data_IF_368402270993
#
_entry.id   IF_368402270993
#
_cell.length_a   1.000
_cell.length_b   1.000
_cell.length_c   1.000
_cell.angle_alpha   90.00
_cell.angle_beta   90.00
_cell.angle_gamma   90.00
#
_symmetry.space_group_name_H-M   'P 1'
#
loop_
_entity.id
_entity.type
_entity.pdbx_description
1 polymer ?
#
# COMPACT_ATOMS: atom_id res chain seq x y z
N UNK A 1 -22.58 18.01 12.49
CA UNK A 1 -21.24 18.11 11.78
C UNK A 1 -20.52 17.40 12.74
N UNK A 2 -20.28 17.48 13.77
CA UNK A 2 -19.16 16.70 14.58
C UNK A 2 -19.53 14.53 14.18
N UNK A 3 -21.01 14.63 14.46
CA UNK A 3 -21.65 13.45 14.33
C UNK A 3 -20.90 12.57 13.02
N UNK A 4 -20.69 13.61 12.02
CA UNK A 4 -20.29 12.95 10.52
C UNK A 4 -19.02 12.59 10.66
N UNK A 5 -18.28 13.41 11.63
CA UNK A 5 -16.51 13.63 11.46
C UNK A 5 -16.35 11.93 12.30
N UNK A 6 -16.96 11.87 13.31
CA UNK A 6 -16.92 10.59 14.08
C UNK A 6 -17.40 9.75 13.54
N UNK A 7 -18.41 9.25 13.11
CA UNK A 7 -18.68 8.38 11.67
C UNK A 7 -17.66 8.17 10.79
N UNK A 8 -16.70 9.25 10.09
CA UNK A 8 -15.58 8.69 9.02
C UNK A 8 -14.56 8.21 10.29
N UNK A 9 -13.92 8.61 10.97
CA UNK A 9 -12.83 7.79 11.79
C UNK A 9 -13.81 6.19 12.39
N UNK A 10 -15.23 6.25 13.11
CA UNK A 10 -15.02 4.72 12.96
C UNK A 10 -15.07 3.73 11.71
N UNK A 11 -15.54 4.49 10.61
CA UNK A 11 -15.49 3.80 9.26
C UNK A 11 -14.34 3.42 8.71
N UNK A 12 -13.03 3.98 9.13
CA UNK A 12 -11.61 4.18 8.90
C UNK A 12 -11.12 2.66 9.56
N UNK A 13 -11.28 2.97 10.80
CA UNK A 13 -10.86 2.06 11.93
C UNK A 13 -11.88 0.76 11.37
N UNK A 14 -13.00 0.57 11.14
CA UNK A 14 -13.62 -0.69 11.09
C UNK A 14 -13.60 -1.83 9.02
N UNK A 15 -13.37 -0.35 8.55
CA UNK A 15 -12.85 -0.84 7.07
C UNK A 15 -11.60 -1.63 7.22
N UNK A 16 -10.50 -1.29 8.64
CA UNK A 16 -9.29 -2.06 8.83
C UNK A 16 -8.06 -0.87 7.92
N UNK A 17 -8.84 -0.08 7.79
CA UNK A 17 -7.49 0.58 6.56
C UNK A 17 -6.30 1.10 7.12
N UNK A 18 -5.49 1.20 6.54
CA UNK A 18 -3.74 1.12 7.85
C UNK A 18 -3.24 1.99 6.50
N UNK A 19 -1.65 2.83 6.45
CA UNK A 19 -1.78 3.23 5.00
C UNK A 19 -1.20 2.94 3.95
N UNK A 20 -0.75 1.49 4.21
CA UNK A 20 -0.67 0.36 2.96
C UNK A 20 -1.72 0.38 2.43
N UNK A 21 -3.07 0.02 3.26
CA UNK A 21 -4.37 -0.29 2.61
C UNK A 21 -4.87 1.50 1.52
N UNK A 22 -4.83 2.07 2.27
CA UNK A 22 -4.97 3.44 1.27
C UNK A 22 -4.41 4.24 0.54
N UNK A 23 -2.98 3.84 0.84
CA UNK A 23 -1.83 3.82 -0.60
C UNK A 23 -2.62 2.91 -2.02
N UNK A 24 -2.60 1.87 -1.67
CA UNK A 24 -2.74 0.94 -2.30
C UNK A 24 -4.26 1.56 -3.18
N UNK A 25 -5.49 1.77 -2.28
CA UNK A 25 -6.55 2.50 -2.95
C UNK A 25 -6.41 3.51 -4.09
N UNK A 26 -5.55 4.37 -3.82
CA UNK A 26 -5.35 5.73 -3.88
C UNK A 26 -4.41 5.49 -5.18
N UNK A 27 -3.24 4.62 -5.39
CA UNK A 27 -2.92 4.30 -6.45
C UNK A 27 -3.86 3.49 -7.63
N UNK A 28 -4.68 2.75 -7.28
CA UNK A 28 -5.57 2.10 -7.62
C UNK A 28 -6.81 3.08 -9.06
N UNK A 29 -7.31 4.35 -7.65
CA UNK A 29 -7.61 5.02 -9.03
C UNK A 29 -7.07 6.27 -9.35
N UNK A 30 -5.68 6.60 -9.57
CA UNK A 30 -4.67 7.01 -10.14
C UNK A 30 -4.72 6.75 -11.36
N UNK A 31 -4.44 4.82 -11.09
CA UNK A 31 -4.25 3.82 -12.50
C UNK A 31 -5.31 4.33 -13.71
N UNK A 32 -6.91 4.22 -12.58
CA UNK A 32 -8.18 3.85 -13.72
C UNK A 32 -8.05 5.53 -14.52
N UNK A 33 -7.51 6.41 -13.80
CA UNK A 33 -7.57 7.76 -14.69
C UNK A 33 -6.28 8.14 -15.71
N UNK A 34 -5.80 7.16 -16.16
CA UNK A 34 -5.07 7.12 -17.39
C UNK A 34 -5.75 6.76 -18.47
N UNK A 35 -4.85 7.04 -19.04
CA UNK A 35 -5.14 6.74 -20.81
C UNK A 35 -4.44 5.55 -21.08
N UNK A 36 -5.51 5.23 -22.20
CA UNK A 36 -5.75 3.43 -22.06
C UNK A 36 -4.42 3.37 -22.73
N UNK A 37 -3.28 4.12 -23.53
CA UNK A 37 -2.09 3.54 -24.26
C UNK A 37 -0.93 3.21 -23.59
N UNK A 38 -1.03 4.07 -21.78
CA UNK A 38 -0.25 3.95 -20.56
C UNK A 38 -0.74 2.72 -19.49
N UNK A 39 -2.00 2.09 -19.37
CA UNK A 39 -2.03 1.21 -18.32
C UNK A 39 -1.66 0.28 -18.38
N UNK A 40 -0.83 -0.57 -19.41
CA UNK A 40 -0.07 -1.62 -19.49
C UNK A 40 1.05 -1.58 -18.93
N UNK A 41 1.82 0.02 -18.90
CA UNK A 41 3.05 0.38 -18.07
C UNK A 41 2.39 -0.01 -16.25
N UNK A 42 1.65 0.95 -16.44
CA UNK A 42 1.12 0.99 -14.77
C UNK A 42 0.75 -0.22 -14.36
N UNK A 43 0.34 -1.39 -15.44
CA UNK A 43 -0.09 -2.18 -14.23
C UNK A 43 0.92 -3.75 -13.79
N UNK A 44 2.33 -3.06 -14.77
CA UNK A 44 3.60 -3.90 -14.14
C UNK A 44 3.49 -3.81 -12.51
N UNK A 45 4.00 -4.71 -12.16
CA UNK A 45 4.27 -5.10 -10.77
C UNK A 45 5.47 -4.28 -10.01
N UNK A 46 5.42 -3.08 -9.52
CA UNK A 46 6.64 -2.39 -9.11
C UNK A 46 7.35 -3.37 -8.59
N UNK A 47 8.90 -3.57 -9.19
CA UNK A 47 10.03 -3.91 -8.48
C UNK A 47 9.77 -3.24 -6.73
N UNK A 48 9.76 -4.40 -6.10
CA UNK A 48 9.82 -4.18 -4.33
C UNK A 48 11.04 -4.39 -4.33
N UNK A 49 12.21 -3.42 -3.71
CA UNK A 49 13.11 -3.81 -3.07
C UNK A 49 13.36 -4.06 -1.69
N UNK A 50 12.57 -4.65 -0.93
CA UNK A 50 12.20 -5.10 0.49
C UNK A 50 13.39 -6.32 0.73
N UNK A 51 14.62 -5.95 0.63
CA UNK A 51 15.51 -7.28 1.25
C UNK A 51 15.25 -7.34 2.74
N UNK A 52 14.23 -8.48 2.67
CA UNK A 52 14.13 -9.76 3.89
C UNK A 52 15.61 -10.28 3.94
N UNK A 53 16.05 -9.46 5.62
CA UNK A 53 17.23 -9.91 6.02
C UNK A 53 16.89 -10.84 7.26
N UNK A 54 17.16 -11.98 7.40
CA UNK A 54 17.13 -12.76 8.16
C UNK A 54 18.24 -12.35 9.19
N UNK A 55 17.83 -12.54 10.85
CA UNK A 55 18.87 -12.42 11.56
C UNK A 55 18.94 -13.46 12.93
N UNK A 56 19.92 -14.19 13.71
CA UNK A 56 20.39 -14.83 13.96
C UNK A 56 21.03 -14.15 15.58
N UNK A 57 21.06 -14.59 16.46
CA UNK A 57 21.75 -14.10 17.42
C UNK A 57 22.28 -13.04 17.63
N UNK A 58 21.67 -11.89 17.20
CA UNK A 58 21.92 -10.48 17.27
C UNK A 58 22.98 -9.86 15.64
N UNK A 59 23.29 -11.10 14.88
CA UNK A 59 23.84 -10.30 13.60
C UNK A 59 22.97 -10.98 12.22
N UNK A 60 23.47 -10.50 11.37
CA UNK A 60 21.79 -10.94 9.98
C UNK A 60 23.23 -11.88 9.22
N UNK A 61 22.13 -13.04 8.88
CA UNK A 61 22.79 -14.03 8.45
C UNK A 61 23.12 -13.59 6.93
N UNK A 62 24.06 -13.40 6.59
CA UNK A 62 24.84 -13.06 5.32
C UNK A 62 24.39 -14.59 4.35
N UNK A 63 23.46 -14.72 3.43
CA UNK A 63 22.98 -15.56 2.62
C UNK A 63 24.68 -16.17 1.45
N UNK A 64 24.83 -17.17 2.11
CA UNK A 64 25.73 -17.89 0.82
C UNK A 64 25.55 -17.56 -0.56
#
# INVERSE_FOLDING_TARGET
MLESVDNIKRMWRQMGINYVRYSQIAASATRKCLKKGLKKEAEKPVTTSVKITSWENGKPLKKE
#
